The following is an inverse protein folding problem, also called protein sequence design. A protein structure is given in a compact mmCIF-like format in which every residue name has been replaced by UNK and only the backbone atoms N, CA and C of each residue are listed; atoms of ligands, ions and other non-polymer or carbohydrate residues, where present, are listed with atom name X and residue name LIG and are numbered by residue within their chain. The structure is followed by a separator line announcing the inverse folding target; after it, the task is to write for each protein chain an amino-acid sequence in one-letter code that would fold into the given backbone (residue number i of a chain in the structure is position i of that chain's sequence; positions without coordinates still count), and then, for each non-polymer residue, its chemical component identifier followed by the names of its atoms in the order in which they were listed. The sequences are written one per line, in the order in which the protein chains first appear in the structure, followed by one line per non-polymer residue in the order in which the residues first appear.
data_IF_016226968128
#
_entry.id   IF_016226968128
#
_cell.length_a   1.000
_cell.length_b   1.000
_cell.length_c   1.000
_cell.angle_alpha   90.00
_cell.angle_beta   90.00
_cell.angle_gamma   90.00
#
_symmetry.space_group_name_H-M   'P 1'
#
loop_
_entity.id
_entity.type
_entity.pdbx_description
1 polymer ?
#
# COMPACT_ATOMS: atom_id res chain seq x y z
N UNK A 1 -10.80 -4.71 8.20
CA UNK A 1 -9.53 -3.91 6.65
C UNK A 1 -8.70 -5.00 6.22
N UNK A 2 -8.61 -5.24 4.76
CA UNK A 2 -8.12 -6.21 4.15
C UNK A 2 -7.23 -5.77 3.39
N UNK A 3 -5.45 -5.95 3.22
CA UNK A 3 -4.53 -5.38 2.67
C UNK A 3 -4.31 -6.52 1.80
N UNK A 4 -4.17 -6.33 0.20
CA UNK A 4 -4.07 -6.94 -0.59
C UNK A 4 -2.61 -6.48 -1.31
N UNK A 5 -1.66 -7.16 -1.20
CA UNK A 5 -0.70 -6.83 -1.78
C UNK A 5 0.29 -7.53 -3.32
N UNK A 6 -0.60 -7.97 -4.42
CA UNK A 6 -0.23 -8.72 -5.25
C UNK A 6 0.01 -10.10 -5.21
N UNK A 7 0.56 -10.67 -6.05
CA UNK A 7 1.68 -12.15 -6.29
C UNK A 7 2.47 -11.97 -5.02
N UNK A 8 2.61 -13.38 -4.32
CA UNK A 8 3.11 -13.53 -3.15
C UNK A 8 4.30 -13.74 -3.15
N UNK A 9 5.29 -13.25 -2.62
CA UNK A 9 6.73 -12.63 -2.24
C UNK A 9 6.92 -12.77 -0.72
N UNK A 10 8.01 -12.82 -0.14
CA UNK A 10 8.44 -13.52 1.07
C UNK A 10 8.78 -12.08 1.55
N UNK A 11 8.53 -11.58 2.39
CA UNK A 11 8.30 -10.56 3.37
C UNK A 11 9.59 -9.97 4.65
N UNK A 12 10.45 -9.09 4.34
CA UNK A 12 10.91 -8.85 5.92
C UNK A 12 10.27 -7.65 6.62
N UNK A 13 10.29 -8.40 7.94
CA UNK A 13 10.31 -7.24 9.40
C UNK A 13 11.49 -6.59 9.53
N UNK A 14 11.26 -5.34 9.88
CA UNK A 14 11.94 -4.15 10.81
C UNK A 14 10.90 -3.90 12.26
N UNK A 15 11.79 -3.75 13.35
CA UNK A 15 11.11 -2.86 14.39
C UNK A 15 12.10 -1.98 14.42
N UNK A 16 11.46 -1.20 15.26
CA UNK A 16 12.01 0.49 15.44
C UNK A 16 12.91 -0.13 16.55
N UNK A 17 13.07 -1.32 17.42
CA UNK A 17 13.90 -1.97 17.87
C UNK A 17 15.05 -2.85 17.23
N UNK A 18 15.53 -2.37 16.31
CA UNK A 18 17.11 -3.58 16.03
C UNK A 18 16.83 -5.14 15.99
N UNK A 19 15.76 -5.68 15.95
CA UNK A 19 15.49 -7.02 15.28
C UNK A 19 14.84 -6.84 14.15
N UNK A 20 15.74 -7.80 13.09
CA UNK A 20 14.83 -8.44 11.80
C UNK A 20 14.81 -9.29 12.05
N UNK A 21 13.04 -9.95 11.97
CA UNK A 21 12.88 -10.94 11.28
C UNK A 21 12.25 -11.26 10.12
N UNK A 22 12.68 -12.88 9.58
CA UNK A 22 12.51 -12.77 7.92
C UNK A 22 10.85 -13.80 8.26
N UNK A 23 9.62 -13.18 7.44
CA UNK A 23 8.44 -14.29 7.15
C UNK A 23 7.96 -14.23 6.23
N UNK A 24 7.57 -15.75 6.04
CA UNK A 24 7.15 -16.21 4.68
C UNK A 24 5.78 -15.48 4.56
N UNK A 25 5.46 -15.10 2.68
CA UNK A 25 4.51 -14.17 2.23
C UNK A 25 3.32 -14.43 2.62
N UNK A 26 2.44 -15.61 3.39
CA UNK A 26 1.37 -16.33 3.60
C UNK A 26 0.72 -15.35 5.51
N UNK A 27 1.69 -14.44 5.89
CA UNK A 27 0.94 -14.15 6.95
C UNK A 27 -0.08 -13.12 6.49
N UNK A 28 -1.90 -13.48 6.68
CA UNK A 28 -2.81 -12.67 7.34
C UNK A 28 -2.01 -11.03 7.78
N UNK A 29 -2.35 -10.21 6.60
CA UNK A 29 -1.78 -8.60 6.91
C UNK A 29 -2.61 -8.33 8.76
N UNK A 30 -3.34 -9.07 8.50
CA UNK A 30 -4.24 -8.56 9.92
C UNK A 30 -3.41 -8.87 11.35
N UNK A 31 -2.82 -10.19 11.06
CA UNK A 31 -1.53 -10.25 11.69
C UNK A 31 -0.36 -9.63 11.86
N UNK A 32 -0.37 -8.52 11.10
CA UNK A 32 0.35 -7.67 11.02
C UNK A 32 -0.04 -6.23 11.88
N UNK A 33 -1.15 -6.27 12.18
CA UNK A 33 -1.33 -4.93 12.86
C UNK A 33 -1.62 -5.82 14.61
N UNK A 34 -1.08 -7.00 15.29
CA UNK A 34 -1.01 -7.51 16.48
C UNK A 34 -0.06 -6.54 17.46
N UNK A 35 1.05 -5.57 16.60
CA UNK A 35 2.07 -5.10 17.17
C UNK A 35 1.73 -3.79 17.90
N UNK A 36 1.42 -3.86 19.01
CA UNK A 36 1.10 -2.46 19.85
C UNK A 36 1.87 -1.26 19.25
N UNK A 37 3.21 -1.51 19.21
CA UNK A 37 4.81 -0.55 19.39
C UNK A 37 4.19 -0.14 17.26
N UNK A 38 4.00 -0.41 16.61
CA UNK A 38 3.88 -0.37 15.23
C UNK A 38 5.04 -1.29 14.97
N UNK A 39 4.71 -1.56 13.05
CA UNK A 39 5.99 -2.22 12.42
C UNK A 39 5.91 -1.41 11.11
N UNK A 40 7.55 -2.06 10.56
CA UNK A 40 7.68 -2.01 9.08
C UNK A 40 8.20 -2.95 8.28
N UNK A 41 7.62 -3.45 7.56
CA UNK A 41 7.37 -4.28 6.61
C UNK A 41 8.26 -4.16 5.11
N UNK A 42 9.14 -4.67 4.98
CA UNK A 42 9.59 -4.48 3.25
C UNK A 42 9.58 -6.04 2.34
N UNK A 43 9.18 -5.57 0.92
CA UNK A 43 9.21 -6.75 0.32
C UNK A 43 10.82 -6.91 -0.14
N UNK A 44 10.73 -8.36 -0.09
CA UNK A 44 12.33 -9.37 -0.47
C UNK A 44 11.91 -9.46 -2.14
N UNK A 45 10.50 -9.41 -2.74
CA UNK A 45 10.64 -9.66 -4.29
C UNK A 45 9.47 -8.23 -4.70
N UNK A 46 9.63 -8.15 -6.20
CA UNK A 46 9.14 -6.75 -6.77
C UNK A 46 7.77 -6.83 -6.35
N UNK A 47 7.27 -5.51 -6.08
CA UNK A 47 6.00 -5.42 -5.98
C UNK A 47 5.52 -4.06 -6.52
N UNK A 48 4.70 -3.77 -7.31
CA UNK A 48 3.99 -2.72 -8.16
C UNK A 48 2.76 -1.82 -7.94
N UNK A 49 1.90 -2.68 -6.73
CA UNK A 49 0.56 -2.62 -6.34
C UNK A 49 0.28 -3.23 -5.13
N UNK A 50 -0.33 -2.60 -4.94
CA UNK A 50 -0.93 -2.45 -3.14
C UNK A 50 -2.34 -1.91 -3.34
N UNK A 51 -3.42 -2.63 -2.94
CA UNK A 51 -4.67 -2.20 -2.76
C UNK A 51 -5.36 -2.61 -0.82
N UNK A 52 -5.82 -1.67 -0.62
CA UNK A 52 -6.25 -1.59 1.02
C UNK A 52 -7.92 -1.44 0.67
N UNK A 53 -8.55 -2.58 1.45
CA UNK A 53 -10.04 -2.67 1.49
C UNK A 53 -10.59 -2.22 3.12
N UNK A 54 -11.62 -1.70 3.15
CA UNK A 54 -12.75 -1.59 4.32
C UNK A 54 -13.47 -3.15 3.97
N UNK A 55 -14.17 -2.91 5.01
CA UNK A 55 -15.32 -3.95 5.26
C UNK A 55 -16.46 -4.04 4.46
N UNK A 56 -16.25 -2.63 3.88
CA UNK A 56 -17.95 -2.38 3.08
C UNK A 56 -17.27 -2.64 1.40
N UNK A 57 -16.39 -3.18 1.15
CA UNK A 57 -15.50 -3.15 -0.41
C UNK A 57 -15.02 -2.25 -0.49
N UNK A 58 -15.43 -0.58 0.04
CA UNK A 58 -14.94 0.36 -0.36
C UNK A 58 -12.97 0.41 -0.29
N UNK A 59 -12.22 1.09 -0.83
CA UNK A 59 -10.90 0.95 -0.63
C UNK A 59 -10.07 2.34 -1.45
N UNK A 60 -8.65 1.61 -1.46
CA UNK A 60 -7.92 2.23 -2.39
C UNK A 60 -6.75 1.18 -3.11
N UNK A 61 -6.22 1.70 -4.25
CA UNK A 61 -5.19 0.78 -5.19
C UNK A 61 -4.46 1.93 -5.24
N UNK A 62 -2.92 1.86 -4.74
CA UNK A 62 -1.74 2.47 -5.24
C UNK A 62 -0.99 1.01 -6.03
N UNK A 63 -0.80 2.46 -7.27
CA UNK A 63 0.51 1.16 -8.22
C UNK A 63 1.63 2.23 -8.42
N UNK A 64 2.77 2.40 -8.88
CA UNK A 64 3.64 2.68 -9.31
C UNK A 64 4.61 2.30 -9.63
N UNK A 65 5.73 2.68 -10.49
CA UNK A 65 6.82 1.74 -11.43
C UNK A 65 7.69 1.05 -11.09
N UNK A 66 6.93 0.12 -10.82
CA UNK A 66 7.57 -1.76 -10.73
C UNK A 66 9.52 -1.54 -10.91
N UNK A 67 9.76 -0.94 -11.80
CA UNK A 67 10.96 -1.02 -12.51
C UNK A 67 11.75 0.26 -11.97
N UNK A 68 11.59 1.29 -11.62
CA UNK A 68 12.23 2.24 -10.69
C UNK A 68 12.50 1.87 -9.84
N UNK A 69 11.38 1.17 -9.00
CA UNK A 69 10.83 1.52 -7.73
C UNK A 69 10.49 -0.11 -7.25
N UNK A 70 11.59 -1.40 -7.24
CA UNK A 70 11.38 -2.32 -7.31
C UNK A 70 10.72 -2.83 -5.70
N UNK A 71 11.06 -2.24 -4.75
CA UNK A 71 10.92 -2.14 -3.29
C UNK A 71 9.12 -1.92 -2.82
N UNK A 72 8.47 -2.01 -1.68
CA UNK A 72 7.70 -1.49 -1.04
C UNK A 72 7.60 -1.67 0.34
N UNK A 73 8.07 -0.53 1.28
CA UNK A 73 8.10 -0.78 2.54
C UNK A 73 6.16 -0.65 3.25
N UNK A 74 5.80 -1.08 4.13
CA UNK A 74 4.88 -0.83 4.32
C UNK A 74 4.91 -0.52 6.10
N UNK A 75 4.39 0.51 6.44
CA UNK A 75 4.12 1.08 7.80
C UNK A 75 2.74 0.52 8.56
N UNK A 76 2.89 0.26 9.63
CA UNK A 76 1.91 -0.12 10.17
C UNK A 76 1.80 0.65 11.55
N UNK A 77 1.20 1.20 12.06
CA UNK A 77 1.02 1.96 13.32
C UNK A 77 -0.52 2.52 13.78
N UNK A 78 -1.12 1.58 15.00
CA UNK A 78 -1.97 1.48 15.34
C UNK A 78 -2.37 2.91 16.43
N UNK A 79 -2.05 4.09 16.12
CA UNK A 79 -1.47 5.27 17.00
C UNK A 79 -0.41 4.76 18.35
N UNK A 80 0.56 3.87 18.13
CA UNK A 80 2.18 4.47 19.34
C UNK A 80 2.71 5.54 18.48
N UNK A 81 2.72 5.92 17.19
CA UNK A 81 3.77 6.88 16.57
C UNK A 81 2.34 8.39 16.24
N UNK A 82 1.46 8.02 15.24
CA UNK A 82 0.79 8.95 15.20
C UNK A 82 -0.76 8.92 15.78
N UNK A 83 -1.37 10.25 15.53
CA UNK A 83 -2.53 10.49 16.27
C UNK A 83 -3.83 9.70 16.42
N UNK A 84 -3.47 8.82 15.15
CA UNK A 84 -4.77 7.62 14.78
C UNK A 84 -3.89 6.48 14.42
N UNK A 85 -4.97 5.65 14.01
CA UNK A 85 -3.88 4.54 13.35
C UNK A 85 -3.53 4.99 11.99
N UNK A 86 -2.68 4.27 11.52
CA UNK A 86 -2.12 4.68 9.87
C UNK A 86 -1.64 3.95 9.55
N UNK A 87 -1.51 3.51 8.26
CA UNK A 87 -0.98 2.40 7.05
C UNK A 87 -0.09 3.22 6.40
N UNK A 88 1.04 3.35 6.58
CA UNK A 88 1.97 4.06 5.05
C UNK A 88 2.15 2.55 3.97
N UNK A 89 2.19 3.23 2.71
CA UNK A 89 2.55 2.36 1.37
C UNK A 89 3.80 3.74 0.87
N UNK A 90 4.91 2.39 1.06
CA UNK A 90 6.21 3.62 0.89
C UNK A 90 7.09 2.60 -0.16
N UNK A 91 6.69 2.94 -1.52
CA UNK A 91 7.02 2.38 -2.65
C UNK A 91 9.03 2.95 -2.28
N UNK A 92 9.38 2.23 -3.24
CA UNK A 92 11.25 2.27 -2.58
C UNK A 92 12.20 1.87 -3.74
N UNK A 93 13.57 2.49 -3.85
CA UNK A 93 14.20 1.93 -4.72
C UNK A 93 15.32 0.81 -3.90
N UNK A 94 15.18 0.68 -2.94
CA UNK A 94 15.72 -0.76 -1.87
C UNK A 94 15.19 -1.11 -0.60
N UNK A 95 15.22 -1.96 0.18
CA UNK A 95 14.54 -2.28 1.25
C UNK A 95 15.28 -2.13 2.08
N UNK A 96 15.45 -0.89 2.57
CA UNK A 96 16.37 -0.33 4.00
C UNK A 96 16.33 0.86 4.33
N UNK A 97 15.84 1.25 5.71
CA UNK A 97 16.09 3.05 6.35
C UNK A 97 17.23 3.26 6.14
N UNK A 98 18.42 2.76 6.20
CA UNK A 98 19.88 3.15 6.28
C UNK A 98 20.15 3.46 4.73
N UNK A 99 20.38 4.88 4.48
CA UNK A 99 21.47 5.22 3.27
C UNK A 99 22.47 4.20 3.26
N UNK A 100 23.25 4.48 4.10
CA UNK A 100 24.60 3.99 4.76
C UNK A 100 24.74 2.12 3.97
N UNK A 101 23.11 1.48 4.46
CA UNK A 101 23.15 0.04 4.28
C UNK A 101 22.95 -0.04 3.37
N UNK A 102 22.04 1.08 2.58
CA UNK A 102 21.90 0.59 0.94
C UNK A 102 23.10 0.52 -0.05
N UNK A 103 23.56 1.93 0.17
CA UNK A 103 24.56 2.12 -0.10
C UNK A 103 26.27 1.12 0.04
N UNK A 104 26.69 0.56 1.08
CA UNK A 104 27.51 -0.43 1.50
C UNK A 104 26.66 -1.93 0.73
N UNK A 105 25.82 -2.13 0.77
CA UNK A 105 24.83 -3.09 -0.27
C UNK A 105 25.08 -3.03 -1.66
N UNK A 106 25.91 -1.76 -2.43
CA UNK A 106 25.22 -1.44 -3.52
C UNK A 106 23.84 -1.37 -3.97
N UNK A 107 22.88 -1.37 -3.41
CA UNK A 107 21.28 -0.91 -3.56
C UNK A 107 20.81 0.32 -3.95
N UNK A 108 21.94 1.11 -3.44
CA UNK A 108 21.23 2.53 -3.71
C UNK A 108 21.62 3.08 -4.95
N UNK A 109 21.05 3.64 -5.69
CA UNK A 109 21.09 3.82 -6.94
C UNK A 109 22.16 5.70 -7.23
N UNK A 110 23.27 5.53 -8.23
CA UNK A 110 23.27 6.83 -8.58
C UNK A 110 22.64 7.48 -9.34
N UNK A 111 22.50 8.65 -9.04
CA UNK A 111 21.54 9.87 -9.84
C UNK A 111 22.88 10.97 -10.83
N UNK A 112 22.63 11.36 -11.58
CA UNK A 112 23.84 12.23 -12.29
C UNK A 112 22.53 12.95 -13.33
N UNK A 113 23.54 14.22 -13.57
CA UNK A 113 22.40 15.34 -14.59
C UNK A 113 22.37 14.73 -16.08
N UNK A 114 22.65 13.99 -16.42
CA UNK A 114 22.62 13.05 -17.37
C UNK A 114 21.81 11.59 -17.66
N UNK A 115 21.97 11.06 -16.28
CA UNK A 115 21.06 9.84 -16.14
C UNK A 115 19.72 10.76 -14.62
N UNK A 116 18.76 10.89 -15.04
CA UNK A 116 17.88 11.31 -13.95
C UNK A 116 17.08 10.08 -14.03
N UNK A 117 17.14 9.93 -12.70
CA UNK A 117 16.06 8.80 -11.85
C UNK A 117 14.24 9.42 -12.09
N UNK A 118 13.50 8.57 -13.13
CA UNK A 118 12.33 9.11 -12.93
C UNK A 118 11.29 8.15 -12.88
N UNK A 119 9.83 8.26 -12.28
CA UNK A 119 9.07 7.06 -11.56
C UNK A 119 7.86 8.03 -11.57
N UNK A 120 6.78 7.39 -11.58
CA UNK A 120 5.38 7.64 -11.13
C UNK A 120 4.96 6.56 -10.12
N UNK A 121 3.88 7.16 -9.44
CA UNK A 121 2.60 6.64 -8.50
C UNK A 121 1.33 7.26 -9.20
N UNK A 122 0.11 6.01 -8.70
CA UNK A 122 -0.94 6.08 -9.13
C UNK A 122 -1.90 5.67 -8.38
N UNK A 123 -2.47 6.83 -7.88
CA UNK A 123 -3.77 6.49 -6.92
C UNK A 123 -5.19 5.99 -7.43
N UNK A 124 -5.72 4.81 -6.78
CA UNK A 124 -7.19 4.75 -7.63
C UNK A 124 -8.21 4.41 -6.32
N UNK A 125 -9.07 5.28 -6.22
CA UNK A 125 -10.46 4.76 -5.13
C UNK A 125 -11.20 3.66 -5.69
N UNK A 126 -11.41 2.96 -4.85
CA UNK A 126 -12.47 1.95 -4.85
C UNK A 126 -13.62 2.12 -4.41
N UNK A 127 -14.68 2.82 -4.72
CA UNK A 127 -16.04 2.82 -4.27
C UNK A 127 -16.33 1.33 -3.50
N UNK A 128 -17.52 1.40 -3.28
CA UNK A 128 -18.16 0.34 -2.24
C UNK A 128 -19.00 -0.58 -3.51
N UNK A 129 -18.97 -1.75 -3.53
CA UNK A 129 -20.27 -2.44 -4.23
C UNK A 129 -21.73 -1.72 -4.08
N UNK A 130 -22.13 -1.22 -5.13
CA UNK A 130 -23.75 -0.99 -5.47
C UNK A 130 -24.00 -1.94 -4.42
N UNK A 131 -24.97 -1.86 -3.32
CA UNK A 131 -25.42 -2.54 -2.44
C UNK A 131 -27.05 -3.04 -3.80
N UNK A 132 -26.43 -4.19 -3.51
CA UNK A 132 -28.04 -4.97 -4.38
C UNK A 132 -29.16 -5.11 -3.65
N UNK A 133 -29.04 -3.65 -3.38
CA UNK A 133 -30.95 -3.46 -2.70
C UNK A 133 -31.70 -2.92 -4.25
N UNK A 134 -30.80 -2.57 -5.88
CA UNK A 134 -31.70 -2.37 -6.52
C UNK A 134 -32.49 -3.39 -7.58
N UNK A 135 -33.24 -4.74 -6.96
CA UNK A 135 -33.61 -5.27 -7.37
C UNK A 135 -35.36 -4.93 -7.36
N UNK A 136 -35.44 -4.02 -7.73
CA UNK A 136 -37.41 -3.95 -8.05
C UNK A 136 -37.56 -2.10 -8.38
N UNK A 137 -37.11 -1.52 -9.38
CA UNK A 137 -38.14 -0.43 -9.66
C UNK A 137 -38.72 -0.84 -11.31
N UNK A 138 -39.72 -1.31 -11.27
CA UNK A 138 -40.44 -1.68 -12.95
C UNK A 138 -40.33 -0.31 -13.73
N UNK A 139 -39.83 -0.27 -15.25
CA UNK A 139 -39.49 0.80 -15.79
C UNK A 139 -41.01 1.45 -16.35
N UNK A 140 -41.16 2.61 -15.80
CA UNK A 140 -41.98 3.05 -15.77
C UNK A 140 -41.81 5.11 -16.32
N UNK A 141 -42.14 5.49 -17.19
CA UNK A 141 -41.26 6.79 -18.01
C UNK A 141 -42.01 7.49 -17.05
N UNK A 142 -41.44 8.76 -17.72
CA UNK A 142 -40.95 10.53 -17.43
C UNK A 142 -41.39 10.82 -16.37
N UNK A 143 -40.06 11.98 -15.73
CA UNK A 143 -40.72 13.20 -16.19
C UNK A 143 -39.27 14.52 -15.85
N UNK A 144 -39.37 15.37 -16.84
CA UNK A 144 -38.72 16.76 -16.31
C UNK A 144 -38.44 16.89 -15.17
N UNK A 145 -37.56 17.69 -14.63
CA UNK A 145 -37.07 18.46 -12.97
C UNK A 145 -36.20 19.65 -13.94
N UNK A 146 -37.13 20.61 -14.64
CA UNK A 146 -35.91 22.20 -14.52
C UNK A 146 -35.78 22.93 -13.13
N UNK A 147 -34.61 23.42 -13.58
CA UNK A 147 -33.99 24.50 -12.08
C UNK A 147 -34.76 25.70 -12.61
N UNK A 148 -34.81 26.39 -11.15
CA UNK A 148 -35.13 28.09 -10.62
C UNK A 148 -35.19 27.94 -9.54
N UNK A 149 -34.29 29.03 -8.61
CA UNK A 149 -34.59 29.35 -7.48
C UNK A 149 -33.21 29.70 -6.66
#
# INVERSE_FOLDING_TARGET
MTLDVGRAGTWRRTHPAEKVQKFGANLDPGSLLESADGAKWWSTAPIDRVVLRRSDGSGLEVRWDGIALPCVALWLDPGAYASSPVIAIEPALAPFDSLADAASAAAAPTVSRSHPLRWWIRLREIGAPASSSDSARPTGDANHWRATG
#
